data_IF_418891511318
#
_entry.id   IF_418891511318
#
_cell.length_a   1.000
_cell.length_b   1.000
_cell.length_c   1.000
_cell.angle_alpha   90.00
_cell.angle_beta   90.00
_cell.angle_gamma   90.00
#
_symmetry.space_group_name_H-M   'P 1'
#
loop_
_entity.id
_entity.type
_entity.pdbx_description
1 polymer ?
#
# COMPACT_ATOMS: atom_id res chain seq x y z
N UNK A 1 17.35 -14.48 -13.62
CA UNK A 1 16.33 -14.97 -12.76
C UNK A 1 17.00 -15.60 -11.99
N UNK A 2 17.05 -15.42 -10.80
CA UNK A 2 17.15 -15.36 -9.59
C UNK A 2 16.92 -17.19 -8.63
N UNK A 3 17.32 -18.32 -8.05
CA UNK A 3 16.42 -19.46 -7.53
C UNK A 3 16.44 -19.33 -6.03
N UNK A 4 15.36 -18.99 -5.71
CA UNK A 4 15.07 -19.21 -4.26
C UNK A 4 14.05 -20.17 -4.15
N UNK A 5 14.68 -21.24 -2.81
CA UNK A 5 13.45 -22.25 -2.26
C UNK A 5 12.66 -21.19 -0.90
N UNK A 6 11.67 -21.54 -1.21
CA UNK A 6 10.25 -21.00 0.04
C UNK A 6 9.81 -21.81 0.46
N UNK A 7 9.32 -22.45 1.97
CA UNK A 7 8.52 -22.83 2.77
C UNK A 7 7.34 -22.21 2.59
N UNK A 8 6.59 -23.35 2.53
CA UNK A 8 5.08 -22.96 2.12
C UNK A 8 4.21 -24.03 3.34
N UNK A 9 3.11 -23.40 4.06
CA UNK A 9 2.40 -24.19 4.71
C UNK A 9 1.51 -25.18 4.22
N UNK A 10 1.45 -26.57 4.76
CA UNK A 10 0.30 -27.25 4.04
C UNK A 10 -0.55 -26.73 3.24
N UNK A 11 -1.26 -26.00 3.79
CA UNK A 11 -2.41 -24.86 3.43
C UNK A 11 -2.36 -24.47 2.28
N UNK A 12 -1.23 -23.59 2.51
CA UNK A 12 -1.18 -22.55 1.19
C UNK A 12 -0.37 -23.17 -0.04
N UNK A 13 0.46 -24.48 0.29
CA UNK A 13 0.81 -25.34 -1.31
C UNK A 13 -0.89 -25.82 -2.05
N UNK A 14 -1.58 -26.45 -0.75
CA UNK A 14 -2.92 -26.83 -1.21
C UNK A 14 -3.81 -25.79 -2.33
N UNK A 15 -3.93 -24.38 -1.54
CA UNK A 15 -4.30 -23.34 -2.51
C UNK A 15 -3.82 -23.20 -3.48
N UNK A 16 -2.55 -23.00 -3.55
CA UNK A 16 -1.47 -22.64 -5.11
C UNK A 16 -1.74 -24.16 -5.92
N UNK A 17 -1.64 -24.99 -5.79
CA UNK A 17 -2.07 -26.11 -6.33
C UNK A 17 -3.27 -26.40 -7.06
N UNK A 18 -4.23 -25.99 -6.26
CA UNK A 18 -5.72 -26.20 -6.80
C UNK A 18 -5.85 -24.73 -7.72
N UNK A 19 -5.05 -23.92 -7.38
CA UNK A 19 -5.49 -22.82 -8.71
C UNK A 19 -4.50 -23.00 -9.63
N UNK A 20 -3.39 -23.50 -9.29
CA UNK A 20 -2.32 -23.95 -11.11
C UNK A 20 -3.03 -25.61 -11.34
N UNK A 21 -3.88 -25.93 -10.91
CA UNK A 21 -5.06 -27.14 -11.67
C UNK A 21 -6.17 -26.40 -12.73
N UNK A 22 -6.57 -25.79 -11.45
CA UNK A 22 -7.85 -24.79 -12.56
C UNK A 22 -7.35 -23.83 -13.61
N UNK A 23 -6.06 -23.15 -13.61
CA UNK A 23 -5.82 -22.78 -14.44
C UNK A 23 -4.93 -22.85 -15.77
N UNK A 24 -4.38 -24.28 -15.56
CA UNK A 24 -3.75 -25.23 -16.15
C UNK A 24 -2.48 -24.49 -16.72
N UNK A 25 -1.72 -23.88 -15.51
CA UNK A 25 -0.44 -23.56 -14.95
C UNK A 25 0.00 -24.30 -13.92
N UNK A 26 1.28 -23.91 -14.59
CA UNK A 26 2.81 -24.69 -13.32
C UNK A 26 2.40 -23.34 -12.12
N UNK A 27 2.51 -24.56 -10.90
CA UNK A 27 2.82 -23.89 -9.30
C UNK A 27 3.62 -22.55 -9.52
N UNK A 28 4.94 -22.84 -9.96
CA UNK A 28 5.55 -21.75 -10.09
C UNK A 28 5.44 -20.19 -10.94
N UNK A 29 4.31 -20.71 -12.10
CA UNK A 29 3.83 -19.52 -12.56
C UNK A 29 2.80 -19.09 -11.60
N UNK A 30 2.06 -19.62 -11.25
CA UNK A 30 0.70 -19.04 -10.28
C UNK A 30 1.66 -18.29 -9.12
N UNK A 31 2.81 -18.80 -8.27
CA UNK A 31 3.47 -18.10 -6.91
C UNK A 31 4.07 -16.78 -8.00
N UNK A 32 4.66 -16.62 -8.97
CA UNK A 32 5.44 -15.17 -9.58
C UNK A 32 4.10 -14.44 -10.09
N UNK A 33 3.20 -14.61 -10.37
CA UNK A 33 2.22 -13.80 -10.63
C UNK A 33 0.96 -13.26 -9.76
N UNK A 34 1.42 -14.00 -8.61
CA UNK A 34 0.95 -13.76 -6.81
C UNK A 34 1.54 -13.02 -6.43
N UNK A 35 3.15 -12.95 -6.63
CA UNK A 35 3.77 -12.12 -6.32
C UNK A 35 3.64 -10.79 -6.86
N UNK A 36 3.81 -11.00 -8.20
CA UNK A 36 3.79 -9.95 -9.15
C UNK A 36 2.56 -8.90 -8.71
N UNK A 37 1.42 -9.25 -8.78
CA UNK A 37 0.07 -8.74 -8.70
C UNK A 37 0.10 -8.02 -6.56
N UNK A 38 0.76 -8.60 -6.11
CA UNK A 38 1.27 -8.53 -4.89
C UNK A 38 1.56 -6.99 -4.52
N UNK A 39 3.18 -6.87 -5.49
CA UNK A 39 3.64 -5.91 -5.50
C UNK A 39 3.42 -4.36 -6.41
N UNK A 40 2.43 -5.07 -7.81
CA UNK A 40 2.05 -3.83 -8.65
C UNK A 40 1.41 -2.97 -8.12
N UNK A 41 0.39 -3.37 -6.79
CA UNK A 41 -0.08 -2.29 -5.90
C UNK A 41 0.79 -1.36 -5.15
N UNK A 42 2.07 -1.67 -4.96
CA UNK A 42 2.64 -0.70 -4.09
C UNK A 42 3.54 0.37 -4.73
N UNK A 43 3.32 0.42 -6.43
CA UNK A 43 4.30 1.71 -7.13
C UNK A 43 3.29 2.63 -8.21
N UNK A 44 1.68 1.46 -8.70
CA UNK A 44 0.51 2.42 -8.96
C UNK A 44 0.17 3.17 -7.94
N UNK A 45 -0.06 2.76 -6.47
CA UNK A 45 -1.31 3.22 -5.79
C UNK A 45 -0.21 4.34 -4.97
N UNK A 46 1.00 4.07 -4.78
CA UNK A 46 1.74 5.73 -4.41
C UNK A 46 1.54 6.87 -5.42
N UNK A 47 1.79 6.44 -6.30
CA UNK A 47 1.62 7.15 -7.49
C UNK A 47 0.40 8.16 -7.75
N UNK A 48 -0.50 6.99 -7.48
CA UNK A 48 -2.05 7.89 -7.31
C UNK A 48 -2.54 8.25 -5.72
N UNK A 49 -2.20 7.86 -4.90
CA UNK A 49 -2.34 8.38 -3.69
C UNK A 49 -2.35 9.98 -3.38
N UNK A 50 -3.10 10.76 -2.85
CA UNK A 50 -3.16 12.11 -2.51
C UNK A 50 -1.73 12.58 -1.73
N UNK A 51 -2.24 11.68 -0.92
CA UNK A 51 -1.36 11.85 0.40
C UNK A 51 0.15 11.79 -0.06
N UNK A 52 0.56 11.55 -1.07
CA UNK A 52 2.00 11.31 -1.08
C UNK A 52 2.29 12.07 -2.60
N UNK A 53 1.08 13.24 -3.09
CA UNK A 53 1.76 14.32 -3.71
C UNK A 53 1.19 15.37 -2.71
N UNK A 54 1.49 15.34 -1.38
CA UNK A 54 1.76 16.86 -0.31
C UNK A 54 3.16 17.00 -0.54
N UNK A 55 3.46 17.92 -1.57
CA UNK A 55 5.23 18.77 -1.61
C UNK A 55 5.07 19.34 -0.53
N UNK A 56 4.23 19.70 0.91
CA UNK A 56 4.73 20.07 2.02
C UNK A 56 3.48 20.28 2.97
N UNK A 57 3.69 20.31 4.41
CA UNK A 57 2.34 20.87 5.09
C UNK A 57 2.88 22.34 5.16
N UNK A 58 2.01 23.27 5.13
CA UNK A 58 1.97 24.44 5.43
C UNK A 58 3.02 24.92 6.29
N UNK A 59 4.03 26.09 6.37
CA UNK A 59 5.19 26.68 7.43
C UNK A 59 4.28 27.18 8.18
N UNK A 60 3.44 27.50 8.98
CA UNK A 60 3.10 28.45 9.81
C UNK A 60 4.13 29.17 10.98
N UNK A 61 3.86 30.55 11.11
CA UNK A 61 4.76 30.82 11.77
C UNK A 61 5.63 30.53 12.81
N UNK A 62 5.29 29.01 13.10
CA UNK A 62 5.87 28.09 14.09
C UNK A 62 4.50 28.54 15.48
N UNK A 63 4.43 29.61 15.68
CA UNK A 63 3.07 29.43 16.74
C UNK A 63 2.22 28.44 16.93
N UNK A 64 1.76 27.73 17.79
CA UNK A 64 0.88 26.99 18.11
C UNK A 64 -0.34 27.46 18.35
N UNK A 65 -0.70 27.62 16.64
CA UNK A 65 -2.42 27.97 16.87
C UNK A 65 -3.18 26.58 16.90
N UNK A 66 -2.90 25.65 17.38
CA UNK A 66 -3.75 24.53 17.38
C UNK A 66 -4.58 24.33 17.95
N UNK A 67 -4.47 25.21 19.28
CA UNK A 67 -5.06 24.99 20.63
C UNK A 67 -6.09 26.54 20.70
N UNK A 68 -6.04 27.47 19.80
CA UNK A 68 -6.74 28.87 19.59
C UNK A 68 -7.87 28.68 18.88
N UNK A 69 -7.69 28.01 17.71
CA UNK A 69 -8.01 27.16 15.99
C UNK A 69 -9.48 28.42 16.30
N UNK A 70 -10.23 28.50 17.18
CA UNK A 70 -11.74 29.17 16.99
C UNK A 70 -11.26 30.49 17.03
N UNK A 71 -10.90 30.83 17.97
CA UNK A 71 -10.27 32.90 17.57
C UNK A 71 -9.12 33.02 16.79
N UNK A 72 -9.07 32.00 15.70
CA UNK A 72 -8.13 32.41 14.41
C UNK A 72 -9.01 31.94 13.10
N UNK A 73 -10.28 31.26 13.41
CA UNK A 73 -10.12 30.82 12.76
C UNK A 73 -12.00 31.88 12.24
N UNK A 74 -12.50 31.98 13.49
CA UNK A 74 -13.53 32.41 13.44
C UNK A 74 -13.52 34.25 13.73
N UNK A 75 -12.34 34.82 14.30
CA UNK A 75 -12.15 36.07 13.82
C UNK A 75 -13.08 36.84 15.08
N UNK A 76 -13.54 36.72 16.51
CA UNK A 76 -14.20 37.35 17.41
C UNK A 76 -15.86 37.62 17.28
N UNK A 77 -16.28 36.39 18.13
CA UNK A 77 -17.38 37.90 18.52
C UNK A 77 -17.14 37.93 19.69
N UNK A 78 -17.02 39.25 19.93
CA UNK A 78 -17.53 40.13 20.94
C UNK A 78 -16.98 41.48 20.77
#
# INVERSE_FOLDING_TARGET
MKQTNISLEERQYQRVKDLAEREEKSISQIIRELIDESFHLEDEDREKDPIFKVVGMGHGKGEPVARDHDEVLYGGEE
#
